data_IF_764628218539
#
_entry.id   IF_764628218539
#
_cell.length_a   1.000
_cell.length_b   1.000
_cell.length_c   1.000
_cell.angle_alpha   90.00
_cell.angle_beta   90.00
_cell.angle_gamma   90.00
#
_symmetry.space_group_name_H-M   'P 1'
#
loop_
_entity.id
_entity.type
_entity.pdbx_description
1 polymer ?
#
# COMPACT_ATOMS: atom_id res chain seq x y z
N UNK A 1 -4.39 -18.89 -11.98
CA UNK A 1 -4.15 -17.31 -11.42
C UNK A 1 -2.99 -16.82 -10.88
N UNK A 2 -1.95 -16.22 -11.89
CA UNK A 2 -0.65 -15.81 -11.75
C UNK A 2 -0.78 -14.16 -11.98
N UNK A 3 0.12 -13.98 -10.49
CA UNK A 3 0.40 -12.37 -10.26
C UNK A 3 1.67 -12.58 -10.13
N UNK A 4 2.40 -11.39 -10.71
CA UNK A 4 3.74 -10.78 -10.82
C UNK A 4 3.99 -9.69 -10.32
N UNK A 5 5.33 -9.66 -9.23
CA UNK A 5 5.69 -8.67 -8.41
C UNK A 5 6.17 -7.03 -9.19
N UNK A 6 5.66 -6.21 -9.29
CA UNK A 6 5.81 -5.68 -10.22
C UNK A 6 6.08 -4.07 -9.69
N UNK A 7 7.17 -2.87 -9.85
CA UNK A 7 8.03 -1.87 -9.27
C UNK A 7 7.03 -1.07 -9.85
N UNK A 8 6.47 -0.27 -9.14
CA UNK A 8 5.29 1.03 -9.39
C UNK A 8 7.06 2.10 -9.21
N UNK A 9 7.12 2.98 -10.41
CA UNK A 9 8.75 3.79 -10.49
C UNK A 9 8.26 5.20 -10.17
N UNK A 10 6.89 5.02 -10.27
CA UNK A 10 6.07 6.68 -9.74
C UNK A 10 5.85 6.78 -8.43
N UNK A 11 6.26 5.88 -7.41
CA UNK A 11 6.45 5.85 -5.84
C UNK A 11 8.20 5.30 -5.48
N UNK A 12 9.18 5.13 -6.62
CA UNK A 12 10.23 4.64 -6.17
C UNK A 12 11.47 5.67 -6.08
N UNK A 13 12.42 5.19 -6.18
CA UNK A 13 14.08 6.36 -5.92
C UNK A 13 15.12 5.11 -5.23
N UNK A 14 16.19 6.19 -4.94
CA UNK A 14 17.49 5.78 -4.35
C UNK A 14 16.61 5.06 -2.50
N UNK A 15 15.84 5.79 -2.07
CA UNK A 15 15.24 6.04 -0.49
C UNK A 15 14.53 4.68 -0.45
N UNK A 16 13.51 4.66 -1.38
CA UNK A 16 12.74 3.49 -1.24
C UNK A 16 12.12 2.70 -2.75
N UNK A 17 12.39 1.20 -2.56
CA UNK A 17 11.37 0.52 -3.71
C UNK A 17 9.78 -0.05 -3.52
N UNK A 18 8.96 0.66 -4.14
CA UNK A 18 7.75 0.45 -3.78
C UNK A 18 7.42 -0.84 -4.64
N UNK A 19 6.32 -1.70 -4.73
CA UNK A 19 5.85 -2.64 -6.07
C UNK A 19 4.40 -3.02 -5.30
N UNK A 20 4.18 -4.10 -6.07
CA UNK A 20 2.70 -4.20 -6.25
C UNK A 20 2.49 -5.80 -6.46
N UNK A 21 1.64 -6.43 -6.93
CA UNK A 21 1.51 -7.50 -7.17
C UNK A 21 0.37 -7.44 -8.28
N UNK A 22 0.60 -7.99 -9.71
CA UNK A 22 0.17 -7.66 -10.97
C UNK A 22 -0.54 -9.03 -11.44
N UNK A 23 -1.55 -8.48 -11.35
CA UNK A 23 -2.99 -10.08 -12.19
C UNK A 23 -2.78 -10.34 -13.23
N UNK A 24 -2.21 -11.28 -13.64
CA UNK A 24 -1.44 -12.00 -15.35
C UNK A 24 -2.61 -11.54 -16.35
N UNK A 25 -3.82 -12.30 -15.30
CA UNK A 25 -5.18 -12.66 -16.03
C UNK A 25 -5.86 -11.37 -16.45
N UNK A 26 -6.08 -10.34 -16.19
CA UNK A 26 -6.18 -9.07 -15.61
C UNK A 26 -5.96 -7.83 -16.19
N UNK A 27 -4.40 -8.10 -16.00
CA UNK A 27 -3.64 -6.61 -16.13
C UNK A 27 -3.68 -5.69 -15.42
N UNK A 28 -4.86 -5.82 -14.73
CA UNK A 28 -4.64 -4.95 -13.46
C UNK A 28 -3.92 -5.25 -11.73
N UNK A 29 -3.29 -4.49 -11.35
CA UNK A 29 -2.25 -4.96 -10.02
C UNK A 29 -3.43 -4.57 -8.90
N UNK A 30 -2.86 -5.24 -8.14
CA UNK A 30 -3.75 -5.01 -6.69
C UNK A 30 -4.07 -3.66 -6.00
N UNK A 31 -2.93 -2.86 -6.48
CA UNK A 31 -3.17 -1.09 -5.90
C UNK A 31 -3.91 -0.67 -6.84
N UNK A 32 -3.97 -0.38 -8.06
CA UNK A 32 -4.88 -0.36 -8.79
C UNK A 32 -6.30 -0.78 -8.81
N UNK A 33 -6.41 -2.10 -8.43
CA UNK A 33 -7.53 -2.40 -8.09
C UNK A 33 -7.97 -1.69 -6.86
N UNK A 34 -7.58 -1.44 -6.03
CA UNK A 34 -7.39 -0.85 -4.42
C UNK A 34 -8.28 0.42 -5.38
N UNK A 35 -7.72 0.97 -5.47
CA UNK A 35 -8.07 2.72 -6.60
C UNK A 35 -9.00 2.21 -6.84
N UNK A 36 -9.48 1.24 -7.82
CA UNK A 36 -10.53 1.91 -8.42
C UNK A 36 -11.87 1.20 -7.55
N UNK A 37 -11.50 0.34 -6.89
CA UNK A 37 -12.92 -0.33 -6.06
C UNK A 37 -13.29 1.30 -4.81
N UNK A 38 -12.81 2.16 -4.72
CA UNK A 38 -12.69 3.02 -4.14
C UNK A 38 -12.41 4.54 -3.68
N UNK A 39 -11.91 4.90 -5.46
CA UNK A 39 -12.31 6.01 -5.79
C UNK A 39 -13.32 6.98 -6.05
N UNK A 40 -14.32 5.99 -6.04
CA UNK A 40 -15.92 7.05 -6.42
C UNK A 40 -16.33 7.34 -5.10
N UNK A 41 -16.36 6.49 -3.71
CA UNK A 41 -17.13 6.66 -2.22
C UNK A 41 -15.61 7.70 -1.15
N UNK A 42 -14.62 7.35 -2.09
CA UNK A 42 -13.72 8.16 -0.68
C UNK A 42 -12.56 8.73 -1.80
N UNK A 43 -12.75 9.62 -2.48
CA UNK A 43 -11.94 10.37 -3.49
C UNK A 43 -10.81 10.94 -2.78
N UNK A 44 -11.03 11.72 -1.48
CA UNK A 44 -9.96 12.08 -0.87
C UNK A 44 -8.80 11.15 0.14
N UNK A 45 -9.63 10.20 0.16
CA UNK A 45 -8.80 9.22 1.24
C UNK A 45 -8.18 8.23 0.35
N UNK A 46 -8.14 8.34 -1.04
CA UNK A 46 -7.48 7.40 -2.08
C UNK A 46 -6.13 8.63 -2.36
N UNK A 47 -6.60 9.67 -2.70
CA UNK A 47 -5.65 10.53 -2.53
C UNK A 47 -4.53 11.05 -1.70
N UNK A 48 -4.84 11.03 -0.50
CA UNK A 48 -4.45 10.79 1.15
C UNK A 48 -3.25 9.77 0.81
N UNK A 49 -4.04 8.43 0.51
CA UNK A 49 -3.20 7.41 0.78
C UNK A 49 -1.63 7.39 -0.40
N UNK A 50 -1.94 7.71 -1.54
CA UNK A 50 -0.88 8.19 -2.81
C UNK A 50 -0.35 8.91 -1.89
N UNK A 51 -0.56 10.32 -1.64
CA UNK A 51 0.62 11.24 -1.17
C UNK A 51 1.68 10.60 -0.08
N UNK A 52 0.97 9.29 0.78
CA UNK A 52 1.72 9.20 2.15
C UNK A 52 2.73 8.35 1.36
N UNK A 53 2.40 7.27 0.11
CA UNK A 53 3.33 6.77 -0.54
C UNK A 53 3.94 7.48 -1.23
N UNK A 54 3.66 8.49 -1.73
CA UNK A 54 4.85 9.16 -2.57
C UNK A 54 6.00 10.30 -1.17
N UNK A 55 5.25 10.58 -0.33
CA UNK A 55 6.65 10.58 1.01
C UNK A 55 7.96 9.76 1.41
N UNK A 56 7.40 8.62 1.05
CA UNK A 56 8.31 7.31 0.90
C UNK A 56 10.05 7.63 0.28
N UNK A 57 9.79 8.54 -1.07
CA UNK A 57 10.79 8.90 -1.64
C UNK A 57 11.65 10.09 -1.04
N UNK A 58 10.94 10.57 0.35
CA UNK A 58 11.61 11.90 1.04
C UNK A 58 12.17 11.00 2.16
N UNK A 59 11.63 10.43 2.80
CA UNK A 59 12.01 9.42 4.03
C UNK A 59 12.49 8.74 4.11
N UNK A 60 11.89 7.94 3.50
CA UNK A 60 11.78 6.41 3.39
C UNK A 60 10.41 5.61 3.99
N UNK A 61 9.89 4.12 3.49
CA UNK A 61 9.08 3.66 4.25
C UNK A 61 9.30 3.21 6.07
N UNK A 62 8.47 4.32 6.81
CA UNK A 62 9.18 4.74 8.60
C UNK A 62 7.89 3.75 8.89
N UNK A 63 8.25 3.06 10.03
CA UNK A 63 7.00 2.40 10.45
C UNK A 63 6.16 3.47 10.96
N UNK A 64 6.07 5.19 11.40
CA UNK A 64 4.98 5.63 12.05
C UNK A 64 4.36 5.42 10.51
N UNK A 65 4.38 5.37 9.61
CA UNK A 65 3.25 5.38 8.35
C UNK A 65 2.17 4.15 8.61
N UNK A 66 2.78 2.94 9.21
CA UNK A 66 1.95 1.77 9.04
C UNK A 66 1.29 1.53 10.60
N UNK A 67 0.51 0.67 10.65
CA UNK A 67 -0.02 -0.03 11.43
C UNK A 67 0.63 -1.60 11.62
N UNK A 68 1.47 -1.71 12.35
CA UNK A 68 2.37 -2.88 12.55
C UNK A 68 1.18 -3.74 12.97
N UNK A 69 2.04 -5.07 12.69
CA UNK A 69 1.33 -6.63 13.72
C UNK A 69 0.42 -6.86 12.86
N UNK A 70 -0.36 -6.75 12.06
CA UNK A 70 -1.50 -6.91 11.35
C UNK A 70 -1.70 -8.18 10.81
N UNK A 71 0.02 -8.96 10.92
CA UNK A 71 -0.26 -10.69 10.80
C UNK A 71 0.43 -11.28 11.63
N UNK A 72 1.51 -12.71 11.53
CA UNK A 72 2.29 -12.62 12.43
C UNK A 72 3.37 -12.15 12.80
N UNK A 73 4.05 -12.53 14.06
CA UNK A 73 5.19 -11.22 14.78
C UNK A 73 6.31 -11.29 13.35
N UNK A 74 7.08 -10.66 13.02
CA UNK A 74 8.49 -10.92 12.03
C UNK A 74 7.90 -11.33 10.79
N UNK A 75 6.73 -11.48 10.13
CA UNK A 75 6.34 -11.48 8.67
C UNK A 75 6.53 -9.74 7.97
N UNK A 76 6.08 -8.89 8.29
CA UNK A 76 6.36 -7.57 7.83
C UNK A 76 5.11 -7.13 7.52
N UNK A 77 3.84 -8.09 8.11
CA UNK A 77 2.57 -7.52 7.50
C UNK A 77 2.04 -6.29 7.96
N UNK A 78 1.56 -5.13 7.40
CA UNK A 78 1.29 -4.46 8.08
C UNK A 78 -0.03 -3.14 7.49
N UNK A 79 -0.74 -2.30 8.27
CA UNK A 79 -1.60 -1.30 7.24
C UNK A 79 -0.55 -0.24 6.90
N UNK A 80 -1.29 0.48 6.03
CA UNK A 80 -1.00 1.91 5.61
C UNK A 80 -2.63 2.42 5.79
N UNK A 81 -2.47 3.29 6.42
CA UNK A 81 -3.35 4.75 6.77
C UNK A 81 -4.37 3.88 7.39
N UNK A 82 -4.24 3.24 8.18
CA UNK A 82 -5.04 2.93 9.45
C UNK A 82 -5.46 3.84 10.64
N UNK A 83 -6.04 4.78 10.16
CA UNK A 83 -5.83 5.98 11.36
C UNK A 83 -7.33 5.77 11.60
N UNK A 84 -7.63 6.07 13.23
CA UNK A 84 -8.74 5.99 13.65
C UNK A 84 -9.78 6.33 13.08
N UNK A 85 -9.86 7.47 12.31
CA UNK A 85 -11.07 8.41 11.58
C UNK A 85 -11.29 8.15 10.06
N UNK A 86 -10.48 6.84 9.66
CA UNK A 86 -9.76 7.10 8.48
C UNK A 86 -11.17 5.73 7.87
N UNK A 87 -11.60 5.54 6.70
CA UNK A 87 -12.65 4.67 6.35
C UNK A 87 -11.98 3.41 5.08
N UNK A 88 -10.56 3.84 4.90
CA UNK A 88 -9.83 3.12 4.35
C UNK A 88 -8.60 2.35 5.00
N UNK A 89 -8.27 1.15 4.46
CA UNK A 89 -6.73 0.80 5.04
C UNK A 89 -6.15 -0.10 3.76
N UNK A 90 -4.84 0.10 3.36
CA UNK A 90 -4.60 -0.69 2.72
C UNK A 90 -3.56 -1.47 3.26
N UNK A 91 -3.30 -3.12 2.81
CA UNK A 91 -2.30 -3.75 3.30
C UNK A 91 -0.82 -3.90 2.58
N UNK A 92 -0.17 -4.06 3.62
CA UNK A 92 1.33 -3.48 2.80
C UNK A 92 2.43 -4.93 3.37
N UNK A 93 3.17 -5.34 2.94
CA UNK A 93 4.08 -5.87 3.51
C UNK A 93 5.73 -4.89 3.64
N UNK A 94 6.56 -4.59 4.73
CA UNK A 94 7.26 -3.71 4.98
C UNK A 94 8.53 -4.16 5.30
N UNK A 95 9.64 -4.38 4.16
CA UNK A 95 10.76 -4.71 4.47
C UNK A 95 12.14 -3.33 4.90
N UNK A 96 12.01 -3.11 6.47
CA UNK A 96 12.79 -2.27 6.95
C UNK A 96 11.72 -0.64 6.72
N UNK A 97 12.96 0.27 6.08
CA UNK A 97 12.62 1.52 5.09
C UNK A 97 12.69 1.86 3.78
N UNK A 98 13.28 0.39 3.19
CA UNK A 98 13.52 0.77 1.96
C UNK A 98 12.79 -0.14 0.84
N UNK A 99 11.98 -1.13 1.52
CA UNK A 99 11.06 -1.61 0.55
C UNK A 99 9.53 -1.99 1.05
N UNK A 100 8.57 -1.92 0.19
CA UNK A 100 7.48 -1.88 0.26
C UNK A 100 6.59 -2.69 -0.72
N UNK A 101 5.80 -4.00 -0.54
CA UNK A 101 4.68 -4.14 -1.28
C UNK A 101 3.72 -4.07 -0.80
N UNK A 102 3.00 -3.28 -2.04
CA UNK A 102 1.12 -2.57 -1.45
C UNK A 102 0.63 -3.84 -1.63
N UNK A 103 -0.30 -4.53 -1.14
CA UNK A 103 -1.22 -5.58 -1.43
C UNK A 103 -2.64 -4.67 -1.81
N UNK A 104 -3.31 -5.71 -1.19
CA UNK A 104 -5.07 -5.16 -1.23
C UNK A 104 -5.57 -4.27 0.38
N UNK A 105 -6.66 -3.87 0.14
CA UNK A 105 -7.22 -3.16 0.69
C UNK A 105 -8.69 -3.12 0.82
N UNK A 106 -9.26 -2.16 1.44
CA UNK A 106 -10.90 -1.91 1.23
C UNK A 106 -11.00 -0.97 2.50
N UNK A 107 -12.40 -0.93 2.50
CA UNK A 107 -13.29 -0.02 3.51
C UNK A 107 -13.51 -1.41 4.87
N UNK A 108 -12.73 -0.63 6.35
CA UNK A 108 -12.82 -1.07 7.31
C UNK A 108 -13.65 -1.84 7.88
N UNK A 109 -14.08 -2.80 8.44
CA UNK A 109 -15.25 -3.25 9.05
C UNK A 109 -15.71 -2.17 10.43
N UNK A 110 -16.76 -2.17 10.27
CA UNK A 110 -17.11 -1.26 11.72
C UNK A 110 -17.62 -2.05 12.84
#
# INVERSE_FOLDING_TARGET
MEFELVKLAGFSNDEVSVYTLLNCDTGISLFQSFIQENQHEFPDEVKDIAKRILSFKEVGARENFFKINEGKPGDGVCALYDDEKSNLRLYCIRYGTVLVVLGSGGHKPK
#
